data_IF_070315583187
#
_entry.id   IF_070315583187
#
_cell.length_a   1.000
_cell.length_b   1.000
_cell.length_c   1.000
_cell.angle_alpha   90.00
_cell.angle_beta   90.00
_cell.angle_gamma   90.00
#
_symmetry.space_group_name_H-M   'P 1'
#
loop_
_entity.id
_entity.type
_entity.pdbx_description
1 polymer ?
#
# COMPACT_ATOMS: atom_id res chain seq x y z
N UNK A 1 12.12 -4.70 -7.96
CA UNK A 1 12.15 -3.66 -6.98
C UNK A 1 13.01 -1.75 -7.33
N UNK A 2 12.52 -0.92 -7.49
CA UNK A 2 13.39 0.56 -7.32
C UNK A 2 14.73 0.40 -6.84
N UNK A 3 15.44 1.61 -6.66
CA UNK A 3 16.44 1.95 -5.96
C UNK A 3 15.99 2.47 -4.29
N UNK A 4 16.82 1.52 -3.84
CA UNK A 4 16.34 2.17 -2.21
C UNK A 4 16.60 3.24 -2.07
N UNK A 5 17.69 3.88 -2.39
CA UNK A 5 17.44 4.98 -1.67
C UNK A 5 16.58 6.00 -2.00
N UNK A 6 16.06 5.68 -3.37
CA UNK A 6 15.15 6.58 -3.98
C UNK A 6 13.88 6.27 -3.28
N UNK A 7 13.74 5.47 -3.04
CA UNK A 7 11.92 4.96 -2.17
C UNK A 7 12.21 5.19 -0.58
N UNK A 8 13.49 5.26 0.13
CA UNK A 8 13.72 6.05 1.18
C UNK A 8 13.65 7.43 1.44
N UNK A 9 13.58 8.13 0.57
CA UNK A 9 13.60 9.99 0.39
C UNK A 9 12.49 9.94 0.26
N UNK A 10 11.55 9.19 -0.77
CA UNK A 10 9.89 9.30 -1.15
C UNK A 10 9.08 8.94 0.15
N UNK A 11 9.47 7.89 1.38
CA UNK A 11 9.35 7.79 2.88
C UNK A 11 9.14 8.56 3.35
N UNK A 12 10.16 9.92 3.80
CA UNK A 12 10.05 10.72 4.23
C UNK A 12 9.31 12.07 3.80
N UNK A 13 8.50 12.08 2.55
CA UNK A 13 7.73 13.16 2.47
C UNK A 13 6.49 12.40 2.63
N UNK A 14 6.03 11.41 2.40
CA UNK A 14 4.90 10.63 1.71
C UNK A 14 4.98 9.20 2.69
N UNK A 15 4.14 8.91 4.41
CA UNK A 15 4.09 7.94 4.77
C UNK A 15 4.10 6.59 4.03
N UNK A 16 4.13 6.39 2.70
CA UNK A 16 3.70 4.94 2.15
C UNK A 16 5.23 4.27 2.34
N UNK A 17 4.77 2.63 2.86
CA UNK A 17 5.49 1.91 2.61
C UNK A 17 6.92 1.53 1.47
N UNK A 18 8.09 1.11 1.28
CA UNK A 18 9.07 1.24 0.56
C UNK A 18 8.11 -0.35 0.14
N UNK A 19 8.40 -0.62 -1.47
CA UNK A 19 8.06 -2.12 -2.03
C UNK A 19 9.84 -2.42 -1.82
N UNK A 20 10.21 -1.97 -1.63
CA UNK A 20 12.12 -2.26 -1.83
C UNK A 20 11.91 -2.78 -0.65
N UNK A 21 12.77 -3.79 0.40
CA UNK A 21 12.93 -3.77 1.71
C UNK A 21 14.19 -3.03 2.25
N UNK A 22 15.32 -2.92 0.95
CA UNK A 22 16.53 -2.39 1.34
C UNK A 22 16.31 -0.45 1.70
N UNK A 23 15.34 -0.62 1.31
CA UNK A 23 15.09 0.86 1.73
C UNK A 23 15.20 1.44 3.11
N UNK A 24 14.39 0.74 4.15
CA UNK A 24 14.55 0.30 5.60
C UNK A 24 15.92 0.87 6.03
N UNK A 25 17.30 0.84 5.16
CA UNK A 25 18.38 0.79 5.74
C UNK A 25 18.20 2.48 5.77
N UNK A 26 17.77 3.20 4.88
CA UNK A 26 18.37 4.60 4.64
C UNK A 26 17.08 5.48 5.52
N UNK A 27 16.08 4.60 6.03
CA UNK A 27 14.80 5.41 6.55
C UNK A 27 15.02 5.44 8.15
N UNK A 28 15.45 6.98 8.89
CA UNK A 28 15.16 6.94 10.16
C UNK A 28 13.96 6.12 10.61
N UNK A 29 14.74 5.83 12.15
CA UNK A 29 13.79 4.90 12.84
C UNK A 29 12.36 5.59 13.35
N UNK A 30 12.17 6.69 13.80
CA UNK A 30 11.51 7.58 13.87
C UNK A 30 9.91 7.38 12.42
N UNK A 31 10.38 7.73 11.87
CA UNK A 31 9.57 7.82 10.43
C UNK A 31 9.46 6.18 10.01
N UNK A 32 10.17 5.00 10.06
CA UNK A 32 10.36 3.44 9.56
C UNK A 32 8.66 3.04 10.86
N UNK A 33 8.57 3.34 11.80
CA UNK A 33 7.55 2.78 12.65
C UNK A 33 6.72 3.99 12.79
N UNK A 34 5.96 4.77 11.60
CA UNK A 34 5.15 5.13 11.76
C UNK A 34 4.35 4.57 9.84
N UNK A 35 5.47 3.90 9.35
CA UNK A 35 4.99 3.11 7.78
C UNK A 35 3.96 1.98 8.05
N UNK A 36 2.77 1.97 7.11
CA UNK A 36 2.10 0.34 7.31
C UNK A 36 2.91 -0.79 7.27
N UNK A 37 3.67 -0.47 6.49
CA UNK A 37 4.77 -1.57 6.16
C UNK A 37 5.47 -2.13 7.17
N UNK A 38 5.89 -1.62 7.94
CA UNK A 38 6.71 -1.82 9.31
C UNK A 38 6.30 -3.33 9.90
N UNK A 39 7.03 -3.84 10.52
CA UNK A 39 6.62 -5.15 11.21
C UNK A 39 5.15 -5.02 12.28
N UNK A 40 5.65 -4.05 12.74
CA UNK A 40 4.55 -3.66 14.48
C UNK A 40 3.55 -3.28 13.54
N UNK A 41 3.15 -3.03 12.65
CA UNK A 41 1.53 -1.99 11.79
C UNK A 41 1.23 -3.37 11.00
N UNK A 42 2.04 -4.47 10.84
CA UNK A 42 1.17 -5.43 9.91
C UNK A 42 -0.17 -5.92 10.36
N UNK A 43 -0.30 -6.50 11.53
CA UNK A 43 -1.28 -6.60 12.76
C UNK A 43 -2.70 -6.10 12.40
N UNK A 44 -3.44 -6.44 11.56
CA UNK A 44 -5.15 -5.81 11.53
C UNK A 44 -5.20 -5.25 10.07
N UNK A 45 -3.41 -5.53 8.68
CA UNK A 45 -4.13 -5.19 7.32
C UNK A 45 -4.23 -6.41 6.71
N UNK A 46 -5.33 -6.25 5.95
CA UNK A 46 -5.55 -6.80 4.96
C UNK A 46 -5.10 -6.54 3.91
N UNK A 47 -4.58 -7.57 3.38
CA UNK A 47 -3.85 -7.71 1.69
C UNK A 47 -4.58 -7.66 0.84
N UNK A 48 -4.28 -7.16 -0.86
CA UNK A 48 -5.28 -6.88 -1.77
C UNK A 48 -5.28 -8.55 -2.52
N UNK A 49 -6.10 -8.80 -2.87
CA UNK A 49 -5.55 -10.29 -4.01
C UNK A 49 -6.26 -9.45 -4.94
N UNK A 50 -4.89 -9.30 -5.73
CA UNK A 50 -4.78 -8.89 -7.56
C UNK A 50 -5.45 -9.69 -8.40
N UNK A 51 -5.44 -10.83 -8.18
CA UNK A 51 -6.22 -11.85 -8.82
C UNK A 51 -7.80 -12.01 -8.57
N UNK A 52 -7.89 -12.10 -7.38
CA UNK A 52 -9.95 -11.95 -7.42
C UNK A 52 -10.31 -10.45 -8.23
N UNK A 53 -9.41 -9.46 -7.89
CA UNK A 53 -10.02 -7.69 -8.40
C UNK A 53 -10.14 -7.69 -9.68
N UNK A 54 -8.67 -8.54 -10.32
CA UNK A 54 -8.90 -8.48 -12.11
C UNK A 54 -10.18 -9.78 -12.50
N UNK A 55 -10.51 -10.61 -12.17
CA UNK A 55 -11.34 -11.13 -12.51
C UNK A 55 -12.59 -10.76 -12.08
N UNK A 56 -12.70 -9.72 -11.43
CA UNK A 56 -14.44 -9.30 -10.88
C UNK A 56 -14.29 -7.69 -10.95
N UNK A 57 -12.93 -7.29 -11.34
CA UNK A 57 -13.09 -5.39 -11.48
C UNK A 57 -14.42 -5.24 -12.58
N UNK A 58 -14.90 -5.45 -13.19
CA UNK A 58 -15.83 -5.37 -14.07
C UNK A 58 -17.54 -5.02 -13.27
N UNK A 59 -17.64 -6.44 -13.00
CA UNK A 59 -18.99 -6.74 -11.90
C UNK A 59 -18.12 -5.82 -10.59
N UNK A 60 -17.74 -5.30 -10.00
CA UNK A 60 -17.19 -4.39 -9.01
C UNK A 60 -17.72 -3.37 -9.41
N UNK A 61 -17.24 -2.80 -10.48
CA UNK A 61 -18.10 -1.65 -11.48
C UNK A 61 -19.05 -1.06 -11.23
N UNK A 62 -19.66 -2.68 -11.81
CA UNK A 62 -21.31 -2.14 -12.20
C UNK A 62 -22.11 -2.05 -11.28
N UNK A 63 -21.57 -2.95 -10.09
CA UNK A 63 -22.67 -3.13 -9.03
C UNK A 63 -22.21 -1.32 -7.99
N UNK A 64 -21.27 -0.89 -7.99
CA UNK A 64 -20.84 0.13 -7.43
C UNK A 64 -21.59 1.45 -8.08
N UNK A 65 -21.99 1.20 -9.56
CA UNK A 65 -22.62 2.23 -10.19
C UNK A 65 -23.95 2.21 -9.67
N UNK A 66 -24.53 1.50 -9.53
CA UNK A 66 -25.38 0.44 -9.18
C UNK A 66 -26.07 1.64 -8.10
N UNK A 67 -25.40 1.02 -6.76
CA UNK A 67 -25.35 1.65 -5.28
C UNK A 67 -25.09 2.63 -5.52
N UNK A 68 -24.41 3.45 -6.09
CA UNK A 68 -24.08 5.59 -6.18
C UNK A 68 -25.67 5.99 -6.55
N UNK A 69 -26.11 5.32 -7.82
CA UNK A 69 -26.98 5.64 -8.49
C UNK A 69 -28.38 5.71 -7.67
N UNK A 70 -28.67 4.51 -6.69
CA UNK A 70 -29.41 3.97 -6.59
C UNK A 70 -30.61 3.44 -6.74
N UNK A 71 -29.97 2.50 -7.70
CA UNK A 71 -30.77 1.60 -8.47
C UNK A 71 -30.10 0.21 -8.26
#
# INVERSE_FOLDING_TARGET
AARPDRQAAFARVQPVGPTNKGAYKFIPDHIARELPTYPANLPGLVYEDPDWIGANQAKIEERWAQWIAGV
#
